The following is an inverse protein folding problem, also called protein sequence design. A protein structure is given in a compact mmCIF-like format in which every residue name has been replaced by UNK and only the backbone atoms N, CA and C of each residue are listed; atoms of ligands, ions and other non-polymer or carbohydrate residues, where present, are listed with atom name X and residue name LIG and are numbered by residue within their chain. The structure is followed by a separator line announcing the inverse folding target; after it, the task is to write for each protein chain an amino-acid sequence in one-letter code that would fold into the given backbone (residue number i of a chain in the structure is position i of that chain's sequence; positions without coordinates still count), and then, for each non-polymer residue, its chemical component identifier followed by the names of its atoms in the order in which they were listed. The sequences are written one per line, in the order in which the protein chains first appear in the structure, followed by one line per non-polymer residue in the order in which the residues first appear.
data_IF_480473825627
#
_entry.id   IF_480473825627
#
_cell.length_a   1.000
_cell.length_b   1.000
_cell.length_c   1.000
_cell.angle_alpha   90.00
_cell.angle_beta   90.00
_cell.angle_gamma   90.00
#
_symmetry.space_group_name_H-M   'P 1'
#
loop_
_entity.id
_entity.type
_entity.pdbx_description
1 polymer ?
#
# COMPACT_ATOMS: atom_id res chain seq x y z
N UNK A 1 12.58 -23.44 -1.10
CA UNK A 1 11.79 -23.69 -2.08
C UNK A 1 10.72 -24.30 -1.66
N UNK A 2 9.44 -23.89 -1.98
CA UNK A 2 8.06 -24.02 -1.33
C UNK A 2 7.49 -25.32 -1.69
N UNK A 3 7.41 -26.00 -0.28
CA UNK A 3 7.20 -27.70 -0.44
C UNK A 3 5.24 -27.59 -0.41
N UNK A 4 4.40 -27.76 -1.25
CA UNK A 4 2.96 -27.61 -0.90
C UNK A 4 3.01 -28.74 -0.02
N UNK A 5 3.58 -30.05 0.09
CA UNK A 5 2.96 -31.44 0.88
C UNK A 5 3.68 -31.13 2.17
N UNK A 6 4.31 -29.93 2.79
CA UNK A 6 4.51 -30.06 4.54
C UNK A 6 3.83 -29.26 5.18
N UNK A 7 3.81 -29.34 5.99
CA UNK A 7 3.03 -28.00 7.02
C UNK A 7 3.20 -27.15 7.56
N UNK A 8 2.91 -25.91 7.76
CA UNK A 8 3.39 -24.79 8.56
C UNK A 8 3.23 -24.39 9.40
N UNK A 9 3.53 -23.82 10.63
CA UNK A 9 3.36 -23.22 11.83
C UNK A 9 3.76 -21.98 12.02
N UNK A 10 3.13 -21.03 12.58
CA UNK A 10 3.74 -19.71 13.07
C UNK A 10 2.98 -18.82 14.28
N UNK A 11 3.00 -17.88 15.10
CA UNK A 11 2.34 -16.95 15.53
C UNK A 11 1.76 -15.90 14.84
N UNK A 12 0.45 -15.93 14.66
CA UNK A 12 -0.14 -14.77 13.80
C UNK A 12 -0.68 -13.76 14.41
N UNK A 13 -0.41 -13.50 15.74
CA UNK A 13 -0.69 -12.33 16.70
C UNK A 13 0.22 -11.74 16.53
N UNK A 14 0.31 -10.55 16.89
CA UNK A 14 1.44 -8.84 17.19
C UNK A 14 2.47 -9.32 18.29
N UNK A 15 3.90 -9.86 18.11
CA UNK A 15 4.49 -9.74 18.98
C UNK A 15 4.54 -9.12 20.52
N UNK A 16 4.20 -9.50 21.96
CA UNK A 16 3.99 -8.35 22.75
C UNK A 16 3.24 -9.37 23.86
N UNK A 17 3.26 -8.82 25.29
CA UNK A 17 2.11 -9.21 26.18
C UNK A 17 0.74 -8.99 25.31
N UNK A 18 -0.81 -9.97 25.23
CA UNK A 18 -1.87 -9.58 25.40
C UNK A 18 -2.63 -10.96 25.90
N UNK A 19 -3.57 -10.47 26.35
CA UNK A 19 -4.98 -11.75 26.55
C UNK A 19 -4.46 -12.81 26.33
N UNK A 20 -4.37 -12.73 24.98
CA UNK A 20 -4.50 -14.08 23.83
C UNK A 20 -3.54 -14.11 23.02
N UNK A 21 -2.95 -15.31 22.42
CA UNK A 21 -2.20 -15.28 20.95
C UNK A 21 -2.51 -16.76 20.39
N UNK A 22 -2.76 -15.86 19.11
CA UNK A 22 -3.05 -17.31 17.98
C UNK A 22 -1.73 -18.20 17.36
N UNK A 23 -1.58 -19.22 17.53
CA UNK A 23 -0.91 -20.03 16.95
C UNK A 23 -1.42 -21.07 15.72
N UNK A 24 -1.30 -20.71 14.62
CA UNK A 24 -1.74 -21.28 13.36
C UNK A 24 -0.79 -22.02 12.71
N UNK A 25 -1.50 -23.30 12.40
CA UNK A 25 -0.72 -24.63 11.25
C UNK A 25 -1.76 -24.31 9.95
N UNK A 26 -1.05 -24.87 8.74
CA UNK A 26 -1.67 -25.06 7.55
C UNK A 26 -1.00 -25.91 7.11
N UNK A 27 -1.93 -26.95 6.37
CA UNK A 27 -0.98 -28.00 5.63
C UNK A 27 -2.04 -29.25 5.72
N UNK A 28 -1.73 -30.69 4.93
CA UNK A 28 -2.21 -32.08 5.14
C UNK A 28 -2.15 -32.31 6.53
N UNK A 29 -1.27 -32.36 7.52
CA UNK A 29 -1.23 -32.38 8.50
C UNK A 29 -1.47 -31.77 9.49
N UNK A 30 -1.66 -30.77 9.43
CA UNK A 30 -2.15 -29.50 10.62
C UNK A 30 -2.71 -30.39 11.79
N UNK A 31 -4.19 -30.97 11.28
CA UNK A 31 -5.29 -31.25 12.36
C UNK A 31 -4.11 -32.77 13.11
N UNK A 32 -3.46 -33.63 12.18
CA UNK A 32 -2.98 -34.54 13.05
C UNK A 32 -1.66 -34.35 14.23
N UNK A 33 -0.88 -33.19 13.61
CA UNK A 33 0.11 -32.76 14.67
C UNK A 33 -0.13 -32.17 15.57
N UNK A 34 -1.75 -31.11 15.49
CA UNK A 34 -2.45 -30.41 16.61
C UNK A 34 -2.97 -31.45 17.56
N UNK A 35 -3.38 -32.58 17.28
CA UNK A 35 -4.20 -33.50 17.73
C UNK A 35 -3.40 -34.22 18.89
N UNK A 36 -2.41 -34.78 18.11
CA UNK A 36 -1.31 -35.13 19.30
C UNK A 36 -1.36 -34.95 20.85
N UNK A 37 -0.65 -33.18 20.47
CA UNK A 37 -0.53 -32.47 21.73
C UNK A 37 -1.88 -31.89 22.56
N UNK A 38 -3.01 -32.16 21.98
CA UNK A 38 -4.35 -32.17 22.81
C UNK A 38 -5.15 -32.85 23.09
N UNK A 39 -5.56 -31.88 24.26
CA UNK A 39 -6.39 -33.20 25.52
C UNK A 39 -7.98 -32.12 25.65
N UNK A 40 -8.60 -32.57 25.12
CA UNK A 40 -10.20 -32.52 24.82
C UNK A 40 -10.88 -32.88 23.71
N UNK A 41 -11.96 -32.38 23.38
CA UNK A 41 -12.38 -32.59 22.97
C UNK A 41 -12.02 -32.74 21.14
N UNK A 42 -13.49 -33.63 20.73
CA UNK A 42 -12.97 -34.33 19.44
C UNK A 42 -12.84 -32.73 18.22
N UNK A 43 -11.84 -32.67 17.35
CA UNK A 43 -11.80 -30.81 16.89
C UNK A 43 -12.82 -31.43 15.22
N UNK A 44 -13.85 -30.99 15.20
CA UNK A 44 -14.83 -30.78 13.80
C UNK A 44 -14.95 -29.23 13.40
N UNK A 45 -15.35 -29.57 12.15
CA UNK A 45 -14.85 -28.20 11.08
C UNK A 45 -15.32 -27.02 11.67
N UNK A 46 -14.78 -26.14 11.89
CA UNK A 46 -15.07 -24.53 12.35
C UNK A 46 -16.01 -24.62 13.52
N UNK A 47 -15.69 -25.78 14.85
CA UNK A 47 -15.62 -25.63 15.80
C UNK A 47 -15.07 -25.13 16.81
N UNK A 48 -15.20 -24.11 17.45
CA UNK A 48 -14.95 -23.88 18.55
C UNK A 48 -14.50 -24.95 19.81
N UNK A 49 -13.40 -25.44 20.28
CA UNK A 49 -13.23 -27.23 21.00
C UNK A 49 -12.01 -26.62 21.89
N UNK A 50 -12.66 -26.64 23.51
CA UNK A 50 -11.87 -26.10 24.48
C UNK A 50 -10.92 -27.91 24.92
N UNK A 51 -9.61 -27.19 25.48
CA UNK A 51 -9.15 -28.47 26.16
C UNK A 51 -7.21 -27.91 26.40
N UNK A 52 -6.85 -28.51 26.66
CA UNK A 52 -5.23 -28.24 26.93
C UNK A 52 -4.62 -29.04 26.03
N UNK A 53 -3.36 -27.91 25.57
CA UNK A 53 -2.10 -28.32 24.99
C UNK A 53 -1.15 -29.02 26.13
N UNK A 54 -0.64 -30.02 25.86
CA UNK A 54 0.23 -30.70 27.01
C UNK A 54 1.84 -30.80 26.22
N UNK A 55 2.44 -31.04 26.51
CA UNK A 55 4.23 -31.26 26.35
C UNK A 55 4.46 -32.85 26.00
N UNK A 56 5.99 -33.21 25.39
CA UNK A 56 6.05 -34.92 25.60
C UNK A 56 5.95 -35.36 26.85
N UNK A 57 6.04 -34.85 27.89
CA UNK A 57 6.40 -35.34 29.60
C UNK A 57 4.74 -35.59 30.34
N UNK A 58 3.28 -34.72 29.11
CA UNK A 58 2.13 -34.61 29.65
C UNK A 58 2.34 -33.43 30.74
N UNK A 59 2.65 -32.88 30.63
CA UNK A 59 2.94 -31.25 31.71
C UNK A 59 1.93 -30.34 30.42
N UNK A 60 1.13 -30.06 31.15
CA UNK A 60 -0.04 -28.74 30.67
C UNK A 60 0.53 -27.23 30.15
N UNK A 61 1.09 -27.37 29.17
CA UNK A 61 1.35 -25.87 28.59
C UNK A 61 0.01 -25.01 28.62
N UNK A 62 -0.93 -25.09 28.55
CA UNK A 62 -1.68 -24.24 28.58
C UNK A 62 -3.42 -24.56 28.55
N UNK A 63 -4.18 -23.87 28.82
CA UNK A 63 -5.61 -23.89 28.91
C UNK A 63 -6.16 -23.28 27.06
N UNK A 64 -6.48 -24.01 26.63
CA UNK A 64 -6.59 -23.32 24.49
C UNK A 64 -8.32 -23.55 24.51
N UNK A 65 -8.56 -22.94 23.13
CA UNK A 65 -9.14 -23.02 22.06
C UNK A 65 -8.72 -23.50 21.29
N UNK A 66 -9.26 -24.48 20.33
CA UNK A 66 -8.99 -24.84 19.29
C UNK A 66 -9.93 -24.68 17.95
N UNK A 67 -9.82 -24.34 16.47
CA UNK A 67 -10.43 -23.90 15.97
C UNK A 67 -10.13 -25.14 14.77
N UNK A 68 -10.19 -26.17 14.11
CA UNK A 68 -10.03 -26.75 12.84
C UNK A 68 -11.06 -25.89 11.50
N UNK A 69 -10.23 -25.97 10.69
CA UNK A 69 -10.38 -25.54 9.08
C UNK A 69 -10.52 -26.55 8.54
N UNK A 70 -11.40 -27.61 7.77
CA UNK A 70 -10.97 -28.47 6.84
C UNK A 70 -11.30 -28.11 5.27
N UNK A 71 -9.81 -28.82 4.40
CA UNK A 71 -9.94 -28.12 2.96
C UNK A 71 -11.12 -28.35 2.17
N UNK A 72 -11.42 -27.09 1.71
CA UNK A 72 -11.04 -26.10 0.66
C UNK A 72 -11.57 -25.12 1.80
N UNK A 73 -12.37 -25.01 2.82
CA UNK A 73 -12.46 -24.21 3.82
C UNK A 73 -12.31 -23.56 4.46
N UNK A 74 -10.78 -23.64 4.59
CA UNK A 74 -10.16 -22.36 5.65
C UNK A 74 -9.25 -21.80 4.30
N UNK A 75 -8.81 -20.49 5.58
CA UNK A 75 -8.05 -19.06 4.71
C UNK A 75 -7.01 -19.77 3.59
N UNK A 76 -5.93 -20.73 3.50
CA UNK A 76 -5.24 -21.39 2.72
C UNK A 76 -5.98 -22.32 1.62
N UNK A 77 -7.45 -22.12 1.96
CA UNK A 77 -7.75 -23.46 1.27
C UNK A 77 -6.90 -24.97 0.92
N UNK A 78 -6.03 -24.99 2.57
CA UNK A 78 -5.46 -26.34 3.37
C UNK A 78 -6.24 -26.97 4.40
N UNK A 79 -6.35 -27.64 4.95
CA UNK A 79 -6.59 -28.17 6.45
C UNK A 79 -5.37 -27.24 7.14
N UNK A 80 -6.52 -26.30 7.83
CA UNK A 80 -6.12 -25.24 9.11
C UNK A 80 -6.39 -25.64 10.34
N UNK A 81 -5.17 -25.79 11.38
CA UNK A 81 -5.52 -24.95 12.68
C UNK A 81 -5.51 -23.41 13.13
N UNK A 82 -6.11 -23.04 14.03
CA UNK A 82 -5.73 -22.14 14.78
C UNK A 82 -5.85 -22.68 16.77
N UNK A 83 -5.10 -22.48 17.50
CA UNK A 83 -4.86 -22.49 18.50
C UNK A 83 -4.55 -21.16 19.43
N UNK A 84 -5.70 -20.71 20.00
CA UNK A 84 -6.40 -19.62 20.85
C UNK A 84 -5.60 -20.06 22.23
N UNK A 85 -4.66 -19.54 22.40
CA UNK A 85 -4.24 -19.54 24.07
C UNK A 85 -3.96 -17.76 24.86
N UNK A 86 -3.38 -17.98 26.15
CA UNK A 86 -3.23 -17.19 26.54
C UNK A 86 -1.57 -16.08 26.20
N UNK A 87 -2.14 -14.93 25.67
CA UNK A 87 -0.99 -13.72 24.98
C UNK A 87 0.13 -13.65 25.82
N UNK A 88 0.49 -14.93 26.36
CA UNK A 88 2.36 -14.95 27.06
C UNK A 88 3.30 -15.20 25.95
N UNK A 89 4.24 -13.81 25.66
CA UNK A 89 5.63 -14.55 24.75
C UNK A 89 5.85 -16.30 24.97
N UNK A 90 6.14 -16.76 26.32
CA UNK A 90 6.51 -17.98 26.57
C UNK A 90 5.49 -19.06 26.44
N UNK A 91 4.37 -19.04 26.61
CA UNK A 91 3.16 -19.97 25.90
C UNK A 91 2.94 -20.33 24.33
N UNK A 92 2.78 -18.94 23.64
CA UNK A 92 2.75 -18.87 22.73
C UNK A 92 4.26 -19.54 21.65
N UNK A 93 5.06 -19.31 22.12
CA UNK A 93 6.59 -19.88 21.79
C UNK A 93 6.85 -21.61 22.01
N UNK A 94 6.07 -21.99 23.24
CA UNK A 94 6.35 -23.05 23.59
C UNK A 94 5.04 -24.17 23.19
N UNK A 95 3.94 -23.11 22.72
CA UNK A 95 2.92 -24.49 21.73
C UNK A 95 3.94 -24.03 20.37
N UNK A 96 4.53 -23.38 19.40
CA UNK A 96 5.14 -23.02 18.12
C UNK A 96 5.88 -24.35 18.15
N UNK A 97 6.67 -24.02 18.78
CA UNK A 97 7.81 -25.55 19.40
C UNK A 97 7.81 -26.74 19.17
N UNK A 98 6.45 -27.30 19.88
CA UNK A 98 6.12 -28.43 20.04
C UNK A 98 5.30 -28.66 18.80
N UNK A 99 4.87 -27.74 18.17
CA UNK A 99 3.99 -28.15 17.03
C UNK A 99 5.03 -28.34 15.62
N UNK A 100 6.58 -27.63 16.03
CA UNK A 100 7.76 -28.05 15.23
C UNK A 100 8.48 -29.17 15.58
N UNK A 101 8.37 -29.97 16.49
CA UNK A 101 8.81 -31.09 17.01
C UNK A 101 7.81 -32.58 16.90
N UNK A 102 6.84 -31.90 16.45
CA UNK A 102 5.54 -32.81 15.92
C UNK A 102 5.57 -32.99 14.38
N UNK A 103 6.46 -32.05 13.73
CA UNK A 103 6.45 -32.18 12.11
C UNK A 103 6.43 -31.14 11.13
N UNK A 104 5.64 -30.06 12.24
CA UNK A 104 5.22 -28.66 11.23
C UNK A 104 7.10 -27.99 11.42
N UNK A 105 7.14 -26.89 9.87
CA UNK A 105 7.83 -25.93 9.71
C UNK A 105 7.45 -24.83 10.10
N UNK A 106 8.08 -24.09 10.34
CA UNK A 106 8.18 -22.27 10.62
C UNK A 106 7.56 -21.83 9.20
N UNK A 107 6.53 -21.28 9.51
CA UNK A 107 6.03 -20.78 8.06
C UNK A 107 7.09 -19.06 7.52
N UNK A 108 7.40 -19.24 6.57
CA UNK A 108 7.66 -17.83 5.94
C UNK A 108 7.01 -16.45 5.68
N UNK A 109 7.84 -15.48 5.83
CA UNK A 109 7.10 -14.45 5.70
C UNK A 109 5.88 -14.28 4.69
N UNK A 110 4.50 -14.03 4.82
CA UNK A 110 3.82 -13.79 3.38
C UNK A 110 3.46 -15.48 3.40
N UNK A 111 3.44 -16.64 4.06
CA UNK A 111 3.73 -17.95 3.33
C UNK A 111 2.22 -17.94 3.33
N UNK A 112 1.23 -17.83 4.60
CA UNK A 112 -0.31 -18.35 4.30
C UNK A 112 -0.97 -17.88 3.18
N UNK A 113 -0.69 -16.36 2.78
CA UNK A 113 -1.13 -15.58 1.76
C UNK A 113 -0.62 -16.27 0.82
N UNK A 114 0.25 -16.69 0.51
CA UNK A 114 0.75 -17.34 -0.74
C UNK A 114 0.25 -18.37 -0.75
N UNK A 115 0.05 -19.57 0.14
CA UNK A 115 -0.72 -20.44 -0.39
C UNK A 115 -2.55 -20.35 -0.58
N UNK A 116 -2.73 -19.12 -0.24
CA UNK A 116 -4.11 -19.14 -0.23
C UNK A 116 -4.34 -18.45 -1.46
N UNK A 117 -2.85 -17.85 -2.66
CA UNK A 117 -3.18 -17.54 -3.63
C UNK A 117 -3.06 -18.68 -4.62
N UNK A 118 -1.77 -19.51 -4.63
CA UNK A 118 -1.82 -20.59 -5.29
C UNK A 118 -2.62 -21.73 -4.88
N UNK A 119 -3.36 -21.88 -3.93
CA UNK A 119 -4.77 -22.85 -4.35
C UNK A 119 -6.15 -22.07 -5.04
N UNK A 120 -5.50 -20.72 -5.57
CA UNK A 120 -6.88 -20.28 -6.06
C UNK A 120 -8.26 -19.45 -5.37
N UNK A 121 -7.79 -19.32 -4.27
CA UNK A 121 -8.84 -18.35 -2.93
C UNK A 121 -8.26 -17.34 -3.38
N UNK A 122 -7.17 -16.40 -3.72
CA UNK A 122 -7.14 -15.33 -3.64
C UNK A 122 -6.32 -15.27 -5.24
N UNK A 123 -6.68 -14.03 -5.66
CA UNK A 123 -5.37 -13.71 -6.92
C UNK A 123 -4.63 -12.45 -6.36
N UNK A 124 -3.55 -12.19 -7.14
CA UNK A 124 -2.58 -11.47 -6.54
C UNK A 124 -2.43 -10.14 -5.75
N UNK A 125 -3.45 -9.70 -6.88
CA UNK A 125 -4.22 -8.17 -6.32
C UNK A 125 -5.37 -7.94 -5.14
N UNK A 126 -5.49 -9.41 -4.59
CA UNK A 126 -6.33 -9.44 -3.50
C UNK A 126 -5.46 -9.64 -2.74
N UNK A 127 -4.51 -10.84 -2.35
CA UNK A 127 -3.07 -11.32 -1.94
C UNK A 127 -2.72 -9.87 -1.45
N UNK A 128 -2.49 -8.85 -2.62
CA UNK A 128 -1.17 -7.46 -2.17
C UNK A 128 -2.59 -6.72 -1.01
N UNK A 129 -3.82 -6.80 -1.03
CA UNK A 129 -4.57 -5.77 -0.70
C UNK A 129 -4.83 -6.00 1.26
N UNK A 130 -4.66 -7.69 1.14
CA UNK A 130 -4.54 -8.23 2.61
C UNK A 130 -3.08 -7.27 3.25
N UNK A 131 -2.28 -7.12 2.78
CA UNK A 131 -0.54 -6.62 3.35
C UNK A 131 -1.44 -4.94 3.41
N UNK A 132 -2.08 -4.39 3.09
CA UNK A 132 -2.56 -2.74 2.66
C UNK A 132 -3.01 -2.95 3.81
N UNK A 133 -4.15 -3.46 3.75
CA UNK A 133 -5.28 -3.80 5.11
C UNK A 133 -4.34 -3.83 6.57
N UNK A 134 -3.72 -4.47 6.31
CA UNK A 134 -3.13 -4.94 7.85
C UNK A 134 -1.98 -3.56 8.31
N UNK A 135 -1.60 -2.94 7.05
CA UNK A 135 -0.48 -1.79 7.28
C UNK A 135 -1.52 -0.32 7.44
N UNK A 136 -2.58 -0.62 6.94
CA UNK A 136 -3.26 0.79 6.85
C UNK A 136 -3.40 1.76 8.18
N UNK A 137 -2.94 3.04 7.37
CA UNK A 137 -2.79 4.07 8.44
C UNK A 137 -4.25 5.06 8.45
N UNK A 138 -4.80 5.10 7.57
CA UNK A 138 -6.20 5.70 7.59
C UNK A 138 -7.58 4.63 7.38
N UNK A 139 -8.58 5.41 7.69
CA UNK A 139 -9.74 4.99 7.25
C UNK A 139 -9.93 4.66 5.89
N UNK A 140 -9.35 5.69 4.96
CA UNK A 140 -9.28 5.66 3.48
C UNK A 140 -8.68 4.47 2.67
N UNK A 141 -7.66 4.54 3.41
CA UNK A 141 -6.72 2.97 3.26
C UNK A 141 -6.68 2.32 2.96
N UNK A 142 -7.37 1.52 4.34
CA UNK A 142 -8.28 0.09 4.38
C UNK A 142 -9.52 0.29 3.76
N UNK A 143 -10.57 1.34 3.56
CA UNK A 143 -10.88 1.20 2.28
C UNK A 143 -10.59 0.98 1.14
N UNK A 144 -9.92 1.67 0.52
CA UNK A 144 -9.13 0.93 -0.48
C UNK A 144 -8.65 -0.09 -1.02
N UNK A 145 -7.62 -0.64 0.46
CA UNK A 145 -7.40 -1.86 0.24
C UNK A 145 -8.74 -2.96 0.30
N UNK A 146 -9.51 -2.81 0.93
CA UNK A 146 -10.84 -3.75 1.49
C UNK A 146 -11.66 -3.53 0.09
N UNK A 147 -11.83 -2.51 -0.94
CA UNK A 147 -12.48 -2.64 -2.25
C UNK A 147 -10.96 -3.90 -3.20
N UNK A 148 -10.33 -3.28 -3.16
CA UNK A 148 -9.54 -4.72 -3.82
C UNK A 148 -9.54 -6.07 -2.83
N UNK A 149 -9.49 -6.19 -2.07
CA UNK A 149 -9.75 -7.62 -1.26
C UNK A 149 -10.88 -8.18 -1.72
N UNK A 150 -12.20 -7.56 -2.26
CA UNK A 150 -13.22 -7.63 -2.13
C UNK A 150 -13.49 -7.88 -4.46
N UNK A 151 -12.09 -7.63 -4.37
CA UNK A 151 -12.17 -7.80 -6.29
C UNK A 151 -12.35 -7.13 -7.26
N UNK A 152 -12.26 -5.82 -6.83
CA UNK A 152 -12.81 -4.79 -7.62
C UNK A 152 -11.80 -4.35 -8.38
N UNK A 153 -10.33 -4.38 -8.17
CA UNK A 153 -9.72 -4.14 -8.89
C UNK A 153 -9.65 -5.19 -9.75
N UNK A 154 -9.28 -6.42 -9.01
CA UNK A 154 -9.61 -8.00 -10.14
C UNK A 154 -10.62 -7.76 -11.44
N UNK A 155 -12.17 -7.24 -11.03
CA UNK A 155 -12.91 -7.02 -12.02
C UNK A 155 -12.61 -6.17 -13.12
N UNK A 156 -12.07 -4.95 -12.62
CA UNK A 156 -11.74 -4.18 -13.96
C UNK A 156 -10.53 -4.75 -14.65
N UNK A 157 -9.75 -5.45 -13.96
CA UNK A 157 -8.32 -6.15 -15.28
C UNK A 157 -9.14 -7.12 -15.97
N UNK A 158 -10.44 -7.89 -15.36
CA UNK A 158 -10.81 -8.74 -16.34
C UNK A 158 -11.48 -8.56 -17.31
N UNK A 159 -11.95 -7.44 -16.88
CA UNK A 159 -12.77 -6.68 -18.17
C UNK A 159 -11.99 -6.45 -19.13
N UNK A 160 -10.39 -5.97 -18.97
CA UNK A 160 -9.30 -5.93 -20.17
C UNK A 160 -8.80 -6.98 -20.89
N UNK A 161 -8.54 -7.96 -19.91
CA UNK A 161 -8.30 -8.87 -20.10
C UNK A 161 -9.68 -9.87 -21.44
N UNK A 162 -10.31 -9.55 -20.76
CA UNK A 162 -11.72 -10.49 -22.00
C UNK A 162 -11.51 -9.74 -23.44
N UNK A 163 -11.57 -8.51 -23.39
CA UNK A 163 -11.68 -7.78 -24.72
C UNK A 163 -10.28 -8.01 -25.53
N UNK A 164 -9.14 -7.66 -25.11
CA UNK A 164 -8.09 -8.74 -25.25
C UNK A 164 -8.17 -9.78 -26.17
N UNK A 165 -8.23 -10.86 -25.11
CA UNK A 165 -8.91 -11.84 -25.62
C UNK A 165 -9.69 -12.14 -26.72
N UNK A 166 -10.79 -11.38 -26.47
CA UNK A 166 -11.96 -11.63 -27.82
C UNK A 166 -11.12 -10.74 -29.29
N UNK A 167 -10.54 -9.62 -29.19
CA UNK A 167 -10.05 -8.84 -30.21
C UNK A 167 -8.97 -10.32 -30.79
N UNK A 168 -7.83 -11.00 -30.29
CA UNK A 168 -7.24 -11.90 -30.22
C UNK A 168 -7.80 -12.56 -31.11
N UNK A 169 -8.74 -13.33 -30.62
CA UNK A 169 -9.48 -14.49 -31.35
C UNK A 169 -10.31 -13.87 -32.28
N UNK A 170 -11.02 -12.82 -32.69
CA UNK A 170 -11.38 -12.06 -34.11
C UNK A 170 -10.52 -12.51 -35.15
N UNK A 171 -9.29 -11.76 -34.44
CA UNK A 171 -8.09 -11.47 -35.83
C UNK A 171 -7.64 -12.85 -35.75
N UNK A 172 -7.31 -13.76 -34.98
CA UNK A 172 -6.85 -15.31 -35.50
C UNK A 172 -7.38 -16.37 -36.26
N UNK A 173 -9.21 -15.85 -36.36
CA UNK A 173 -10.26 -16.36 -37.39
C UNK A 173 -10.15 -15.99 -38.14
N UNK A 174 -9.96 -14.62 -39.02
CA UNK A 174 -9.72 -13.85 -40.22
C UNK A 174 -8.57 -14.83 -40.73
N UNK A 175 -7.38 -14.83 -39.89
CA UNK A 175 -6.40 -15.64 -40.61
C UNK A 175 -6.04 -16.73 -41.46
N UNK A 176 -7.26 -17.65 -40.39
CA UNK A 176 -7.40 -18.72 -40.52
C UNK A 176 -8.37 -19.53 -41.40
N UNK A 177 -9.38 -18.43 -41.53
CA UNK A 177 -10.49 -18.63 -42.76
C UNK A 177 -10.46 -17.21 -43.65
N UNK A 178 -9.93 -17.01 -44.29
CA UNK A 178 -9.31 -15.71 -44.98
C UNK A 178 -9.92 -16.18 -46.36
N UNK A 179 -10.33 -17.84 -46.83
CA UNK A 179 -10.13 -17.86 -47.95
C UNK A 179 -12.25 -18.55 -48.07
N UNK A 180 -12.51 -18.53 -46.91
CA UNK A 180 -14.03 -18.73 -46.91
C UNK A 180 -14.78 -17.62 -47.19
N UNK A 181 -16.11 -17.19 -47.24
CA UNK A 181 -16.69 -15.80 -47.67
C UNK A 181 -17.90 -15.51 -46.35
N UNK A 182 -16.59 -15.23 -45.46
CA UNK A 182 -16.91 -14.93 -44.01
C UNK A 182 -17.14 -13.33 -44.27
N UNK A 183 -18.12 -12.62 -43.16
CA UNK A 183 -17.56 -10.85 -43.10
C UNK A 183 -16.49 -10.69 -42.90
N UNK A 184 -15.95 -9.63 -43.96
CA UNK A 184 -14.87 -9.06 -43.99
C UNK A 184 -14.42 -8.83 -42.52
N UNK A 185 -13.14 -8.11 -41.99
CA UNK A 185 -12.65 -7.70 -40.25
C UNK A 185 -13.50 -6.27 -40.79
N UNK A 186 -14.46 -5.93 -39.62
CA UNK A 186 -14.09 -4.33 -39.56
C UNK A 186 -13.76 -4.12 -38.82
N UNK A 187 -12.27 -3.17 -39.59
CA UNK A 187 -11.46 -2.63 -38.64
C UNK A 187 -11.55 -1.71 -38.00
N UNK A 188 -12.46 -0.79 -38.39
CA UNK A 188 -13.39 0.19 -36.95
C UNK A 188 -14.34 -0.01 -35.85
N UNK A 189 -14.39 -1.45 -35.79
CA UNK A 189 -14.76 -2.19 -34.73
C UNK A 189 -13.87 -2.42 -33.55
N UNK A 190 -12.42 -2.87 -34.45
CA UNK A 190 -10.93 -3.35 -33.64
C UNK A 190 -10.28 -1.86 -33.11
N UNK A 191 -10.69 -0.78 -33.97
CA UNK A 191 -10.29 0.68 -33.44
C UNK A 191 -11.25 1.12 -32.18
N UNK A 192 -12.31 1.02 -32.46
CA UNK A 192 -13.19 1.58 -31.55
C UNK A 192 -13.00 0.75 -30.01
N UNK A 193 -12.54 -0.82 -30.13
CA UNK A 193 -12.92 -1.80 -29.02
C UNK A 193 -11.45 -1.27 -28.38
N UNK A 194 -10.00 -0.95 -28.69
CA UNK A 194 -8.45 -0.57 -29.02
C UNK A 194 -9.05 0.74 -28.14
N UNK A 195 -9.57 1.39 -28.55
CA UNK A 195 -9.72 2.93 -27.97
C UNK A 195 -10.61 2.72 -26.70
N UNK A 196 -11.31 1.72 -26.64
CA UNK A 196 -12.63 1.90 -24.98
C UNK A 196 -11.40 0.94 -24.14
N UNK A 197 -10.56 -0.19 -24.60
CA UNK A 197 -9.67 -0.54 -23.61
C UNK A 197 -8.19 0.16 -23.40
N UNK A 198 -8.18 1.15 -24.56
CA UNK A 198 -7.03 2.02 -23.49
C UNK A 198 -7.45 3.58 -22.69
N UNK A 199 -8.61 4.06 -23.10
CA UNK A 199 -9.80 4.87 -21.95
C UNK A 199 -10.33 4.10 -20.61
N UNK A 200 -9.71 2.53 -20.62
CA UNK A 200 -10.20 1.71 -19.61
C UNK A 200 -8.85 1.63 -18.75
N UNK A 201 -7.81 1.64 -19.64
CA UNK A 201 -6.25 1.73 -18.82
C UNK A 201 -6.00 3.10 -17.96
N UNK A 202 -6.23 4.39 -19.33
CA UNK A 202 -6.15 5.30 -18.58
C UNK A 202 -6.37 5.84 -17.34
N UNK A 203 -7.98 5.48 -17.46
CA UNK A 203 -8.57 5.39 -15.92
C UNK A 203 -8.28 4.94 -14.87
N UNK A 204 -7.48 3.64 -14.87
CA UNK A 204 -7.03 3.12 -14.04
C UNK A 204 -5.71 3.61 -13.36
N UNK A 205 -4.95 4.21 -14.72
CA UNK A 205 -3.47 4.30 -14.35
C UNK A 205 -3.73 5.99 -13.56
N UNK A 206 -4.88 6.78 -13.66
CA UNK A 206 -5.05 8.05 -13.01
C UNK A 206 -5.37 7.62 -11.31
N UNK A 207 -5.71 6.71 -11.07
CA UNK A 207 -6.21 6.03 -9.27
C UNK A 207 -4.85 6.32 -8.95
N UNK A 208 -3.49 5.70 -9.65
CA UNK A 208 -1.75 5.43 -9.01
C UNK A 208 -1.91 6.39 -8.00
N UNK A 209 -1.99 7.66 -7.99
CA UNK A 209 -1.28 8.73 -7.48
C UNK A 209 -2.06 8.85 -6.02
N UNK A 210 -3.89 8.22 -6.07
CA UNK A 210 -4.23 8.45 -4.49
C UNK A 210 -3.83 6.84 -4.26
N UNK A 211 -3.87 5.91 -4.54
CA UNK A 211 -3.55 4.66 -4.07
C UNK A 211 -1.90 4.96 -3.37
N UNK A 212 -1.15 5.62 -4.22
CA UNK A 212 0.49 6.22 -3.51
C UNK A 212 0.15 6.65 -2.60
N UNK A 213 -0.70 7.46 -2.02
CA UNK A 213 -0.92 8.54 -0.86
C UNK A 213 -1.17 7.50 0.11
N UNK A 214 -2.60 6.46 -0.54
CA UNK A 214 -3.26 5.65 0.49
C UNK A 214 -1.97 4.84 1.18
N UNK A 215 -0.67 4.40 0.63
CA UNK A 215 0.11 3.31 1.09
C UNK A 215 0.89 4.10 1.75
N UNK A 216 1.00 5.42 2.40
CA UNK A 216 1.70 6.18 2.90
C UNK A 216 3.18 6.69 2.37
N UNK A 217 2.97 6.79 1.01
CA UNK A 217 4.48 6.95 0.24
C UNK A 217 4.41 8.63 -0.56
N UNK A 218 3.47 9.28 -0.24
CA UNK A 218 3.41 10.97 -0.09
C UNK A 218 4.37 11.55 0.94
N UNK A 219 4.89 12.62 0.62
CA UNK A 219 5.77 12.79 1.57
C UNK A 219 5.91 14.51 1.63
N UNK A 220 6.22 15.36 2.45
CA UNK A 220 5.54 16.74 2.80
C UNK A 220 6.88 16.99 3.88
N UNK A 221 7.58 18.04 3.25
CA UNK A 221 9.06 18.80 3.85
C UNK A 221 8.55 19.99 4.54
N UNK A 222 8.53 20.30 5.62
CA UNK A 222 8.47 21.85 6.03
C UNK A 222 10.01 22.42 6.19
N UNK A 223 9.60 23.78 5.54
CA UNK A 223 11.10 24.41 4.91
C UNK A 223 10.86 26.34 5.23
N UNK A 224 11.74 26.13 5.67
CA UNK A 224 11.92 27.85 6.15
C UNK A 224 12.99 28.59 6.88
N UNK A 225 13.58 29.12 7.52
CA UNK A 225 13.94 30.08 8.07
C UNK A 225 14.69 29.53 9.53
N UNK A 226 15.68 29.66 10.61
CA UNK A 226 15.60 29.43 11.92
C UNK A 226 14.05 30.54 12.46
N UNK A 227 13.46 29.81 13.39
CA UNK A 227 12.70 30.19 14.20
C UNK A 227 11.14 31.15 14.09
N UNK A 228 11.10 30.42 12.31
CA UNK A 228 9.97 30.93 11.83
C UNK A 228 8.93 29.85 11.84
N UNK A 229 8.84 29.36 13.09
CA UNK A 229 7.82 28.00 13.60
C UNK A 229 7.55 26.96 13.08
N UNK A 230 8.65 26.42 12.33
CA UNK A 230 8.69 24.85 11.34
C UNK A 230 7.79 23.69 12.63
N UNK A 231 8.90 23.52 13.52
CA UNK A 231 8.41 22.69 14.76
C UNK A 231 6.68 22.61 15.48
N UNK A 232 6.38 24.31 15.27
CA UNK A 232 5.08 24.52 15.78
C UNK A 232 3.77 23.71 14.83
N UNK A 233 4.53 24.39 14.02
CA UNK A 233 3.07 23.76 12.44
C UNK A 233 3.44 22.56 12.64
N UNK A 234 4.37 21.19 12.70
CA UNK A 234 4.54 20.56 13.00
C UNK A 234 3.72 19.56 14.00
N UNK A 235 3.88 20.02 15.06
CA UNK A 235 3.12 19.47 15.59
C UNK A 235 1.85 19.85 16.06
N UNK A 236 0.95 21.03 15.61
CA UNK A 236 0.20 21.40 15.26
C UNK A 236 -0.64 20.77 14.01
N UNK A 237 -0.38 20.21 13.22
CA UNK A 237 -0.83 19.42 12.27
C UNK A 237 -0.92 17.85 12.82
N UNK A 238 0.17 17.55 13.36
CA UNK A 238 0.08 15.92 14.16
C UNK A 238 -0.90 15.63 15.28
N UNK A 239 -1.64 17.30 16.26
CA UNK A 239 -2.17 17.05 16.62
C UNK A 239 -3.87 17.67 16.56
N UNK A 240 -4.25 18.15 15.11
CA UNK A 240 -5.66 18.61 15.11
C UNK A 240 -5.84 17.42 13.96
N UNK A 241 -4.66 17.01 13.24
CA UNK A 241 -5.46 15.30 12.45
C UNK A 241 -4.87 14.02 13.32
N UNK A 242 -5.63 13.38 13.76
CA UNK A 242 -5.00 12.53 14.80
C UNK A 242 -3.85 11.58 14.06
N UNK A 243 -2.86 11.96 14.51
CA UNK A 243 -1.31 11.42 14.26
C UNK A 243 -1.50 9.94 14.67
N UNK A 244 -0.98 8.88 12.91
CA UNK A 244 -1.22 7.57 13.20
C UNK A 244 -0.17 6.85 13.80
N UNK A 245 -0.10 7.28 14.63
CA UNK A 245 1.32 6.81 15.63
C UNK A 245 1.34 5.24 15.64
N UNK A 246 1.94 5.06 14.77
CA UNK A 246 2.44 3.28 14.14
C UNK A 246 3.15 2.87 15.37
N UNK A 247 2.25 2.17 16.41
CA UNK A 247 3.16 2.04 17.74
C UNK A 247 3.78 0.15 17.20
N UNK A 248 5.21 0.33 16.48
CA UNK A 248 6.23 -0.42 16.39
C UNK A 248 7.80 -0.36 17.01
N UNK A 249 7.63 -0.36 18.90
CA UNK A 249 8.96 -0.14 18.70
C UNK A 249 10.36 -1.01 18.15
N UNK A 250 10.69 -0.14 17.39
CA UNK A 250 12.39 -0.84 17.04
C UNK A 250 13.10 -1.07 15.26
N UNK A 251 12.14 -0.58 14.34
CA UNK A 251 12.39 -0.65 13.11
C UNK A 251 13.61 0.79 12.64
N UNK A 252 14.73 0.60 12.70
CA UNK A 252 16.13 1.47 12.26
C UNK A 252 15.92 3.27 12.01
N UNK A 253 16.58 3.51 13.17
CA UNK A 253 17.07 4.60 13.46
C UNK A 253 18.18 5.73 12.37
N UNK A 254 17.06 6.37 11.07
CA UNK A 254 17.18 6.77 9.93
C UNK A 254 16.05 8.09 9.70
N UNK A 255 16.05 9.27 10.15
CA UNK A 255 14.84 10.23 10.20
C UNK A 255 13.15 9.79 11.33
N UNK A 256 12.90 10.35 11.64
CA UNK A 256 11.97 10.51 13.05
C UNK A 256 10.54 10.82 11.61
N UNK A 257 9.96 9.65 10.73
CA UNK A 257 9.34 10.36 10.09
C UNK A 257 7.98 9.92 10.50
N UNK A 258 6.84 10.80 10.76
CA UNK A 258 5.86 10.67 11.52
C UNK A 258 4.42 10.99 10.20
N UNK A 259 3.49 9.91 10.25
CA UNK A 259 2.40 10.09 9.73
C UNK A 259 1.07 11.03 10.15
N UNK A 260 0.88 11.91 8.97
CA UNK A 260 -0.21 13.10 9.42
C UNK A 260 -1.28 12.11 8.94
N UNK A 261 -2.26 12.54 8.92
CA UNK A 261 -3.62 12.31 8.66
C UNK A 261 -4.23 13.29 8.05
N UNK A 262 -3.84 13.56 6.49
CA UNK A 262 -4.61 14.91 5.42
C UNK A 262 -5.56 14.41 4.93
N UNK A 263 -6.97 15.06 5.37
CA UNK A 263 -8.23 14.21 4.81
C UNK A 263 -8.31 13.06 4.58
N UNK A 264 -8.11 12.18 5.52
CA UNK A 264 -8.46 10.79 5.16
C UNK A 264 -7.36 10.11 5.30
N UNK A 265 -6.32 10.74 4.46
CA UNK A 265 -4.73 9.50 4.25
C UNK A 265 -3.58 10.50 4.60
N UNK A 266 -3.00 9.16 5.19
CA UNK A 266 -1.59 9.39 5.07
C UNK A 266 -0.44 10.00 5.02
N UNK A 267 0.10 11.16 5.15
CA UNK A 267 1.19 12.05 4.59
C UNK A 267 1.81 12.01 5.59
N UNK A 268 3.03 11.23 5.00
CA UNK A 268 4.76 10.81 5.74
C UNK A 268 5.13 12.88 5.93
N UNK A 269 5.51 13.56 6.64
CA UNK A 269 5.80 14.79 7.31
C UNK A 269 7.19 14.33 7.62
N UNK A 270 8.26 15.16 7.22
CA UNK A 270 9.55 14.90 7.57
C UNK A 270 9.87 16.11 7.87
N UNK A 271 9.75 16.51 9.05
CA UNK A 271 10.54 17.54 10.09
C UNK A 271 12.04 17.78 9.77
N UNK A 272 12.21 18.53 8.89
CA UNK A 272 13.66 19.35 8.58
C UNK A 272 14.46 19.08 10.14
N UNK A 273 13.80 19.41 11.35
CA UNK A 273 14.24 19.33 12.47
C UNK A 273 14.05 18.25 13.57
N UNK A 274 13.87 17.28 13.02
CA UNK A 274 13.58 15.98 14.07
C UNK A 274 14.07 14.60 14.46
N UNK A 275 15.37 14.91 14.46
CA UNK A 275 16.46 14.14 15.42
C UNK A 275 16.32 14.41 16.77
N UNK A 276 15.25 13.86 17.51
CA UNK A 276 15.35 13.92 18.66
C UNK A 276 15.98 13.40 19.75
N UNK A 277 17.47 14.09 19.88
CA UNK A 277 18.03 14.03 20.93
C UNK A 277 18.81 15.42 21.19
N UNK A 278 18.78 16.11 22.39
CA UNK A 278 19.00 17.33 23.53
C UNK A 278 18.58 18.80 22.73
N UNK A 279 18.11 19.28 23.98
CA UNK A 279 17.49 20.31 23.62
C UNK A 279 18.60 21.75 23.50
N UNK A 280 19.56 21.66 22.94
CA UNK A 280 20.74 22.94 23.09
C UNK A 280 21.59 22.58 21.71
N UNK A 281 21.45 21.77 20.57
CA UNK A 281 22.37 21.49 19.75
C UNK A 281 22.08 21.53 17.93
N UNK A 282 20.59 21.52 18.05
CA UNK A 282 19.93 21.77 16.47
C UNK A 282 19.70 22.40 15.78
N UNK A 283 20.63 23.24 15.78
CA UNK A 283 19.86 24.92 14.90
C UNK A 283 20.52 25.23 13.75
N UNK A 284 21.15 23.58 13.60
CA UNK A 284 22.00 24.18 12.23
C UNK A 284 21.58 22.87 10.89
N UNK A 285 20.50 22.20 10.85
CA UNK A 285 20.08 21.63 9.33
C UNK A 285 20.58 22.82 8.15
N UNK A 286 21.80 22.71 7.53
CA UNK A 286 22.01 23.70 6.49
C UNK A 286 21.34 23.82 5.52
N UNK A 287 21.74 24.49 4.53
CA UNK A 287 21.05 24.80 3.50
C UNK A 287 21.13 23.01 2.89
N UNK A 288 22.14 22.83 2.78
CA UNK A 288 22.42 21.60 1.95
C UNK A 288 21.84 20.29 2.16
N UNK A 289 21.76 20.28 3.50
CA UNK A 289 20.59 18.77 3.86
C UNK A 289 19.01 19.26 3.29
N UNK A 290 18.86 20.32 3.67
CA UNK A 290 17.74 20.59 3.12
C UNK A 290 17.10 20.62 1.49
N UNK A 291 18.11 20.87 0.86
CA UNK A 291 18.33 20.75 -0.47
C UNK A 291 18.08 19.00 -1.06
N UNK A 292 18.52 18.57 -0.35
CA UNK A 292 18.64 16.40 -1.13
C UNK A 292 16.96 16.29 -0.51
N UNK A 293 16.38 16.45 0.68
CA UNK A 293 15.21 16.31 1.19
C UNK A 293 13.87 16.93 0.05
N UNK A 294 14.29 18.41 -0.23
CA UNK A 294 13.28 19.23 -1.03
C UNK A 294 12.97 17.94 -2.22
N UNK A 295 14.32 17.75 -2.68
CA UNK A 295 14.27 17.38 -4.21
C UNK A 295 13.53 15.49 -4.20
N UNK A 296 13.32 14.97 -3.30
CA UNK A 296 12.42 13.94 -2.68
C UNK A 296 10.97 13.89 -2.15
N UNK A 297 10.46 14.76 -1.75
CA UNK A 297 9.24 15.35 -1.40
C UNK A 297 8.05 15.65 -2.30
N UNK A 298 6.79 15.07 -2.31
CA UNK A 298 5.83 15.49 -3.40
C UNK A 298 5.62 17.10 -2.88
N UNK A 299 5.63 17.64 -1.85
CA UNK A 299 5.05 18.78 -1.63
C UNK A 299 5.71 19.55 -0.56
N UNK A 300 6.35 20.93 -1.04
CA UNK A 300 7.19 21.51 0.16
C UNK A 300 6.16 22.92 0.77
N UNK A 301 6.04 22.43 2.31
CA UNK A 301 5.23 23.79 3.23
C UNK A 301 6.55 24.71 3.50
N UNK A 302 6.86 26.06 2.64
CA UNK A 302 7.82 26.66 2.77
C UNK A 302 6.46 28.09 3.74
N UNK A 303 7.32 28.22 4.99
CA UNK A 303 7.02 29.01 6.30
C UNK A 303 8.08 30.45 5.98
N UNK A 304 6.88 31.50 6.35
CA UNK A 304 7.58 32.48 6.42
C UNK A 304 7.13 33.09 8.18
N UNK A 305 7.59 34.08 8.58
CA UNK A 305 7.67 34.67 9.96
C UNK A 305 6.87 36.12 9.99
N UNK A 306 5.21 36.04 10.28
CA UNK A 306 4.75 37.82 9.98
C UNK A 306 5.22 38.33 10.87
N UNK A 307 6.08 38.41 12.08
CA UNK A 307 6.59 39.58 13.06
C UNK A 307 7.59 39.91 12.61
N UNK A 308 8.46 39.44 11.37
CA UNK A 308 9.70 39.89 11.01
C UNK A 308 9.68 40.17 9.53
N UNK A 309 10.01 41.54 8.74
CA UNK A 309 10.14 41.64 7.35
C UNK A 309 11.05 40.12 6.72
N UNK A 310 10.54 39.85 5.70
CA UNK A 310 11.39 39.08 4.98
C UNK A 310 12.94 38.95 4.67
N UNK A 311 13.71 38.61 5.01
CA UNK A 311 15.19 38.16 4.80
C UNK A 311 16.11 37.91 3.86
N UNK A 312 17.06 37.60 3.35
CA UNK A 312 18.01 37.16 2.63
C UNK A 312 17.88 35.59 2.45
N UNK A 313 17.74 34.89 3.74
CA UNK A 313 17.60 33.35 3.88
C UNK A 313 16.40 33.02 3.53
N UNK A 314 15.09 33.72 3.79
CA UNK A 314 14.35 33.59 3.43
C UNK A 314 14.13 33.87 1.57
N UNK A 315 14.67 34.20 1.20
CA UNK A 315 14.88 34.62 -0.37
C UNK A 315 15.61 33.47 -0.84
N UNK A 316 16.87 33.26 -0.09
CA UNK A 316 17.41 32.27 -1.02
C UNK A 316 16.75 30.86 -0.85
N UNK A 317 15.84 30.59 0.07
CA UNK A 317 15.11 29.47 0.00
C UNK A 317 13.92 29.88 -0.78
N UNK A 318 13.14 30.69 -1.24
CA UNK A 318 11.96 31.33 -2.12
C UNK A 318 12.33 30.50 -3.58
N UNK A 319 13.80 31.32 -4.03
CA UNK A 319 14.15 30.90 -4.97
C UNK A 319 14.79 29.49 -5.79
N UNK A 320 15.17 28.36 -4.11
CA UNK A 320 15.74 27.26 -4.42
C UNK A 320 14.00 26.75 -4.45
N UNK A 321 13.29 26.84 -4.02
CA UNK A 321 11.89 26.70 -4.00
C UNK A 321 10.97 26.24 -5.23
N UNK A 322 11.45 27.26 -5.95
CA UNK A 322 10.45 28.24 -7.50
C UNK A 322 10.28 26.74 -8.07
N UNK A 323 11.38 25.81 -8.19
CA UNK A 323 11.20 24.75 -9.00
C UNK A 323 10.89 23.58 -8.24
N UNK A 324 10.24 23.51 -7.20
CA UNK A 324 9.29 22.51 -6.64
C UNK A 324 8.15 22.69 -6.32
N UNK A 325 7.29 22.06 -6.27
CA UNK A 325 5.87 21.94 -5.59
C UNK A 325 5.74 22.52 -4.28
N UNK A 326 5.08 23.88 -3.85
CA UNK A 326 4.93 24.43 -2.72
C UNK A 326 4.27 25.32 -2.39
N UNK A 327 3.87 24.90 -1.03
CA UNK A 327 2.44 25.79 -0.84
C UNK A 327 3.27 27.00 0.07
N UNK A 328 2.93 28.58 0.19
CA UNK A 328 3.60 29.66 0.62
C UNK A 328 2.48 29.67 2.27
N UNK A 329 3.31 30.01 3.45
CA UNK A 329 2.76 29.59 4.57
C UNK A 329 3.15 31.19 5.40
N UNK A 330 2.40 32.17 5.59
CA UNK A 330 3.18 33.04 6.86
C UNK A 330 2.51 32.56 7.77
N UNK A 331 3.44 32.72 8.84
CA UNK A 331 2.75 31.79 10.71
C UNK A 331 3.07 33.23 11.10
N UNK A 332 2.49 32.97 12.83
CA UNK A 332 2.23 34.07 13.53
C UNK A 332 1.69 35.04 13.12
N UNK A 333 0.61 34.82 12.14
CA UNK A 333 -0.55 35.53 11.55
C UNK A 333 -1.53 36.88 12.86
N UNK A 334 -1.28 36.02 14.11
CA UNK A 334 -2.11 36.59 15.26
C UNK A 334 -1.49 37.96 15.91
N UNK A 335 0.08 37.64 15.05
CA UNK A 335 1.15 39.29 15.28
C UNK A 335 0.76 40.18 14.32
N UNK A 336 0.21 40.18 13.69
CA UNK A 336 0.47 41.07 11.86
C UNK A 336 -0.41 42.20 12.14
N UNK A 337 -0.11 43.35 12.09
CA UNK A 337 -0.65 44.30 11.81
C UNK A 337 -1.38 44.93 10.92
N UNK A 338 -2.56 45.86 11.48
CA UNK A 338 -3.40 45.84 9.96
C UNK A 338 -2.28 46.55 9.02
N UNK A 339 -1.31 46.95 8.65
CA UNK A 339 -0.62 47.35 7.68
C UNK A 339 -0.44 45.94 6.58
N UNK A 340 -0.61 44.47 6.69
CA UNK A 340 -0.30 43.50 6.22
C UNK A 340 0.87 42.94 6.42
N UNK A 341 1.60 41.56 5.29
CA UNK A 341 2.49 41.29 5.63
C UNK A 341 2.77 41.76 3.98
N UNK A 342 4.45 42.56 3.90
CA UNK A 342 4.93 42.53 2.56
C UNK A 342 5.21 41.73 1.98
N UNK A 343 4.79 40.79 0.74
CA UNK A 343 5.73 40.05 0.15
C UNK A 343 6.69 40.44 -0.89
N UNK A 344 7.77 40.47 -1.35
CA UNK A 344 8.26 40.79 -2.43
C UNK A 344 8.43 40.46 -3.54
N UNK A 345 9.28 40.94 -4.64
CA UNK A 345 9.14 40.23 -5.73
C UNK A 345 9.07 38.68 -6.51
N UNK A 346 10.29 38.09 -5.26
CA UNK A 346 11.28 37.11 -5.90
C UNK A 346 10.13 35.69 -5.21
N UNK A 347 8.62 36.08 -4.54
CA UNK A 347 7.88 34.96 -4.26
C UNK A 347 7.12 34.35 -5.57
N UNK A 348 6.99 32.83 -6.01
CA UNK A 348 6.29 32.52 -7.06
C UNK A 348 5.03 32.43 -6.77
N UNK A 349 4.61 32.10 -5.99
CA UNK A 349 3.20 32.15 -4.84
C UNK A 349 2.67 33.67 -4.36
N UNK A 350 1.89 34.36 -4.83
CA UNK A 350 1.21 35.31 -4.51
C UNK A 350 0.26 36.21 -3.41
N UNK A 351 0.08 34.66 -3.24
CA UNK A 351 -1.33 34.16 -2.35
C UNK A 351 -0.95 33.48 -1.41
N UNK A 352 -0.28 33.64 -0.09
CA UNK A 352 0.68 33.01 0.68
C UNK A 352 -0.73 32.56 1.66
N UNK A 353 -1.48 31.83 2.29
CA UNK A 353 -1.37 31.12 3.50
C UNK A 353 -1.55 32.25 4.87
N UNK A 354 -2.12 32.74 5.22
CA UNK A 354 -1.93 32.82 6.93
C UNK A 354 -2.76 32.09 8.07
N UNK A 355 -1.50 31.64 9.35
CA UNK A 355 -1.62 30.85 9.72
C UNK A 355 -0.84 31.57 11.21
N UNK A 356 -1.69 30.93 11.99
CA UNK A 356 -1.06 30.82 13.13
C UNK A 356 -0.68 29.41 14.09
N UNK A 357 0.22 28.61 13.82
CA UNK A 357 0.56 27.23 14.37
C UNK A 357 0.18 27.67 15.82
N UNK A 358 0.84 28.52 16.46
CA UNK A 358 0.32 28.24 18.16
C UNK A 358 -0.97 28.66 18.73
N UNK A 359 -1.71 29.25 17.83
CA UNK A 359 -3.25 29.32 17.97
C UNK A 359 -4.45 28.78 17.12
N UNK A 360 -3.92 27.68 16.45
CA UNK A 360 -4.10 26.63 15.39
C UNK A 360 -5.13 27.51 14.71
N UNK A 361 -5.59 28.46 14.49
CA UNK A 361 -5.94 29.25 13.37
C UNK A 361 -5.76 29.21 11.66
N UNK A 362 -6.24 29.03 10.80
CA UNK A 362 -6.03 29.06 9.51
C UNK A 362 -5.48 27.23 9.00
N UNK A 363 -5.37 26.50 9.94
CA UNK A 363 -4.81 25.13 10.07
C UNK A 363 -5.33 24.48 9.07
N UNK A 364 -7.10 24.73 8.92
CA UNK A 364 -8.45 23.64 7.83
C UNK A 364 -7.97 24.55 6.53
N UNK A 365 -7.33 25.94 6.47
CA UNK A 365 -7.06 26.32 5.01
C UNK A 365 -6.34 26.16 4.52
N UNK A 366 -5.40 25.43 5.41
CA UNK A 366 -3.76 24.88 5.12
C UNK A 366 -3.85 23.23 4.69
N UNK A 367 -4.71 22.38 5.22
CA UNK A 367 -4.80 21.42 4.95
C UNK A 367 -5.59 20.87 4.15
N UNK A 368 -7.09 21.77 3.24
CA UNK A 368 -7.48 22.15 2.27
C UNK A 368 -6.32 22.53 1.04
N UNK A 369 -5.37 23.04 0.90
CA UNK A 369 -4.68 23.69 0.44
C UNK A 369 -3.40 22.37 -0.18
N UNK A 370 -3.36 22.02 0.95
CA UNK A 370 -2.53 20.67 0.82
C UNK A 370 -3.16 19.25 0.04
N UNK A 371 -4.38 19.31 0.48
CA UNK A 371 -5.26 17.89 0.11
C UNK A 371 -5.33 18.56 -1.75
N UNK A 372 -5.86 19.32 -1.97
CA UNK A 372 -5.81 20.03 -3.46
C UNK A 372 -4.36 19.98 -4.32
N UNK A 373 -3.37 20.16 -3.23
CA UNK A 373 -2.02 19.82 -3.87
C UNK A 373 -1.37 18.38 -4.63
N UNK A 374 -2.00 17.47 -3.81
CA UNK A 374 -1.58 16.02 -3.50
C UNK A 374 -2.53 15.36 -4.28
N UNK A 375 -3.59 15.86 -5.23
CA UNK A 375 -5.12 15.45 -6.17
C UNK A 375 -6.09 14.96 -4.85
N UNK A 376 -5.91 14.72 -3.67
CA UNK A 376 -6.87 14.76 -2.76
C UNK A 376 -8.30 15.02 -2.72
N UNK A 377 -9.10 15.63 -3.77
CA UNK A 377 -9.73 16.03 -4.15
C UNK A 377 -11.14 15.38 -3.70
N UNK A 378 -11.34 13.55 -3.62
CA UNK A 378 -12.02 12.48 -4.06
C UNK A 378 -13.08 12.97 -2.65
N UNK A 379 -14.33 13.09 -2.85
CA UNK A 379 -15.20 13.15 -1.84
C UNK A 379 -15.44 12.01 -1.44
N UNK A 380 -15.15 10.70 -2.53
CA UNK A 380 -15.55 9.62 -2.36
C UNK A 380 -13.97 8.90 -2.48
N UNK A 381 -13.69 7.66 -1.91
CA UNK A 381 -12.79 6.75 -2.63
C UNK A 381 -13.34 6.07 -3.66
N UNK A 382 -12.13 5.88 -4.36
CA UNK A 382 -11.93 4.90 -5.39
C UNK A 382 -11.81 3.51 -5.62
N UNK A 383 -12.97 3.19 -6.19
CA UNK A 383 -13.06 1.38 -6.27
C UNK A 383 -11.76 1.49 -7.20
N UNK A 384 -11.09 -0.11 -6.66
CA UNK A 384 -10.25 -0.85 -8.03
C UNK A 384 -9.01 0.12 -8.27
N UNK A 385 -8.26 0.99 -7.08
CA UNK A 385 -7.15 1.44 -7.20
C UNK A 385 -6.24 1.16 -7.37
N UNK A 386 -5.16 1.55 -7.90
CA UNK A 386 -3.72 0.86 -8.24
C UNK A 386 -3.05 1.49 -7.03
N UNK A 387 -2.86 -0.05 -5.93
CA UNK A 387 -2.24 0.60 -5.03
C UNK A 387 -0.61 0.32 -4.70
N UNK A 388 -0.09 -0.21 -5.06
CA UNK A 388 1.48 -0.53 -5.55
C UNK A 388 2.46 0.15 -7.06
N UNK A 389 3.69 0.15 -6.94
CA UNK A 389 4.19 1.01 -8.32
C UNK A 389 4.60 -0.85 -9.22
N UNK A 390 4.10 -1.65 -8.60
CA UNK A 390 4.62 -2.84 -9.57
C UNK A 390 2.98 -2.82 -10.41
N UNK A 391 1.78 -2.89 -9.67
CA UNK A 391 0.23 -2.82 -10.26
C UNK A 391 0.60 -1.49 -11.19
N UNK A 392 1.01 -0.39 -11.09
CA UNK A 392 1.14 0.74 -12.01
C UNK A 392 2.24 0.04 -12.95
N UNK A 393 3.48 -0.31 -13.05
CA UNK A 393 4.21 -0.66 -14.04
C UNK A 393 3.71 -1.83 -14.83
N UNK A 394 2.66 -2.40 -14.30
CA UNK A 394 1.94 -3.06 -15.28
C UNK A 394 0.96 -2.73 -16.23
N UNK A 395 0.39 -2.33 -15.99
CA UNK A 395 -0.71 -1.51 -16.72
C UNK A 395 -0.26 -0.63 -17.24
N UNK A 396 1.21 0.17 -17.21
CA UNK A 396 1.75 0.78 -17.95
C UNK A 396 2.22 0.16 -19.02
N UNK A 397 2.73 -0.53 -18.92
CA UNK A 397 3.42 -1.83 -20.25
C UNK A 397 2.11 -2.03 -20.83
N UNK A 398 1.06 -2.50 -20.20
CA UNK A 398 -0.36 -2.85 -21.06
C UNK A 398 -0.11 -1.86 -21.92
N UNK A 399 -0.77 -0.26 -21.41
CA UNK A 399 -1.35 0.79 -22.30
C UNK A 399 -0.05 1.13 -23.27
N UNK A 400 1.15 0.57 -23.07
CA UNK A 400 2.44 0.58 -24.33
C UNK A 400 1.71 -0.31 -24.96
N UNK A 401 2.03 -1.54 -25.00
CA UNK A 401 1.54 -2.34 -25.90
C UNK A 401 -0.10 -1.81 -26.73
N UNK A 402 -1.17 -1.50 -26.02
CA UNK A 402 -2.45 -1.10 -26.77
C UNK A 402 -2.02 0.08 -27.62
N UNK A 403 -1.49 0.61 -27.29
CA UNK A 403 -1.24 1.95 -27.80
C UNK A 403 0.11 1.49 -28.70
N UNK A 404 0.85 0.81 -28.88
CA UNK A 404 1.53 0.22 -30.74
C UNK A 404 0.78 -0.70 -31.41
N UNK A 405 -0.50 -1.36 -30.54
CA UNK A 405 -1.31 -2.26 -31.37
C UNK A 405 -2.09 -0.89 -32.49
N UNK A 406 -2.66 0.00 -31.46
CA UNK A 406 -3.09 1.26 -31.97
C UNK A 406 -2.61 1.46 -33.53
N UNK A 407 -1.12 1.96 -33.41
CA UNK A 407 -0.15 2.00 -34.23
C UNK A 407 -0.31 1.48 -35.34
N UNK A 408 -0.01 0.47 -35.20
CA UNK A 408 -0.12 -0.96 -36.22
C UNK A 408 -1.04 -0.65 -36.83
N UNK A 409 -2.10 -0.61 -36.47
CA UNK A 409 -3.34 -1.24 -37.25
C UNK A 409 -3.81 0.18 -38.02
N UNK A 410 -3.37 1.35 -37.48
CA UNK A 410 -3.65 2.85 -38.10
C UNK A 410 -2.59 2.74 -39.68
N UNK A 411 -0.98 1.89 -39.21
CA UNK A 411 -0.28 1.92 -40.38
C UNK A 411 -0.48 0.61 -41.06
N UNK A 412 -1.95 0.00 -41.22
CA UNK A 412 -2.27 -1.02 -41.63
C UNK A 412 -0.84 -2.08 -41.68
N UNK A 413 -0.54 -2.67 -40.62
CA UNK A 413 0.65 -3.62 -40.40
C UNK A 413 -0.49 -5.33 -40.48
N UNK A 414 0.50 -6.02 -40.68
CA UNK A 414 -0.41 -7.42 -40.97
C UNK A 414 -0.77 -8.06 -39.74
N UNK A 415 -2.17 -8.55 -39.98
CA UNK A 415 -2.56 -9.47 -38.28
C UNK A 415 -2.08 -9.64 -37.56
N UNK A 416 -0.72 -10.98 -37.88
CA UNK A 416 -0.15 -11.35 -37.12
C UNK A 416 0.82 -10.06 -36.26
N UNK A 417 1.67 -9.31 -36.78
CA UNK A 417 2.28 -8.88 -35.70
C UNK A 417 1.24 -7.48 -34.93
N UNK A 418 -0.21 -7.49 -35.36
CA UNK A 418 -1.17 -6.75 -34.39
C UNK A 418 -1.45 -7.76 -33.21
N UNK A 419 -1.84 -9.11 -33.50
CA UNK A 419 -1.97 -10.02 -32.76
C UNK A 419 -0.84 -10.59 -32.05
N UNK A 420 0.39 -10.41 -32.23
CA UNK A 420 1.72 -10.68 -31.42
C UNK A 420 1.79 -9.49 -30.38
N UNK A 421 1.10 -8.31 -30.67
CA UNK A 421 1.59 -7.06 -29.68
C UNK A 421 0.30 -7.06 -28.87
N UNK A 422 -1.20 -7.83 -29.06
CA UNK A 422 -2.21 -7.87 -28.46
C UNK A 422 -1.90 -8.82 -27.07
N UNK A 423 -0.97 -10.08 -27.48
CA UNK A 423 -0.64 -11.15 -26.70
C UNK A 423 0.33 -10.79 -25.66
N UNK A 424 1.51 -9.78 -25.84
CA UNK A 424 2.13 -9.18 -24.88
C UNK A 424 1.39 -7.99 -23.82
N UNK A 425 0.09 -7.15 -24.64
CA UNK A 425 -0.42 -6.65 -23.85
C UNK A 425 -1.40 -7.88 -22.32
N UNK A 426 -2.27 -8.61 -22.86
CA UNK A 426 -2.61 -10.07 -22.33
C UNK A 426 -1.45 -10.10 -21.36
N UNK A 427 -0.29 -10.78 -21.58
CA UNK A 427 0.25 -11.07 -20.71
C UNK A 427 0.72 -10.02 -19.45
N UNK A 428 1.23 -8.90 -20.13
CA UNK A 428 1.01 -7.67 -19.04
C UNK A 428 0.04 -7.75 -17.63
N UNK A 429 -1.06 -8.16 -18.33
CA UNK A 429 -2.26 -7.60 -17.49
C UNK A 429 -2.55 -9.29 -16.92
N UNK A 430 -2.25 -10.08 -17.36
CA UNK A 430 -2.10 -11.57 -16.73
C UNK A 430 -1.09 -11.30 -15.48
N UNK A 431 -0.02 -11.00 -15.90
CA UNK A 431 1.29 -10.50 -14.82
C UNK A 431 0.24 -9.73 -13.04
N UNK A 432 -0.83 -8.88 -13.59
CA UNK A 432 -0.99 -8.22 -12.45
C UNK A 432 -1.86 -8.62 -11.74
N UNK A 433 -2.76 -9.97 -12.40
CA UNK A 433 -3.55 -11.21 -11.30
C UNK A 433 -3.03 -12.28 -11.28
N UNK A 434 -1.43 -12.57 -11.32
CA UNK A 434 -0.62 -13.92 -10.83
C UNK A 434 -0.71 -14.72 -11.81
N UNK A 435 -1.96 -14.33 -12.63
CA UNK A 435 -1.90 -15.75 -13.70
C UNK A 435 -0.56 -15.95 -14.65
N UNK A 436 0.61 -15.27 -15.13
CA UNK A 436 1.43 -14.96 -15.70
C UNK A 436 2.51 -14.55 -14.57
N UNK A 437 3.56 -15.40 -13.46
CA UNK A 437 3.89 -15.12 -12.68
C UNK A 437 5.34 -15.62 -12.40
N UNK A 438 6.34 -15.06 -12.47
CA UNK A 438 7.60 -15.51 -11.39
C UNK A 438 7.78 -16.02 -10.40
N UNK A 439 8.46 -17.34 -9.75
CA UNK A 439 8.52 -17.37 -8.21
C UNK A 439 9.25 -16.17 -7.78
N UNK A 440 10.61 -15.57 -8.27
CA UNK A 440 10.94 -14.47 -7.90
C UNK A 440 9.78 -12.86 -7.48
N UNK A 441 8.99 -12.59 -8.70
CA UNK A 441 7.92 -11.53 -8.32
C UNK A 441 6.89 -12.10 -6.83
N UNK A 442 6.87 -13.26 -6.76
CA UNK A 442 6.34 -13.94 -5.78
C UNK A 442 6.83 -13.98 -4.36
N UNK A 443 8.09 -14.40 -4.58
CA UNK A 443 9.20 -14.03 -3.22
C UNK A 443 9.09 -12.66 -2.78
N UNK A 444 9.41 -11.41 -3.82
CA UNK A 444 9.43 -10.03 -3.80
C UNK A 444 8.19 -9.62 -2.80
N UNK A 445 7.09 -10.06 -3.43
CA UNK A 445 5.92 -9.17 -2.56
C UNK A 445 5.65 -10.15 -1.44
N UNK A 446 5.60 -11.53 -1.21
CA UNK A 446 5.31 -12.46 0.01
C UNK A 446 6.29 -11.94 1.44
N UNK A 447 7.61 -11.77 0.94
CA UNK A 447 8.71 -11.18 1.83
C UNK A 447 8.46 -10.32 2.39
N UNK A 448 7.25 -9.23 1.71
CA UNK A 448 7.14 -7.62 3.03
C UNK A 448 5.93 -7.83 3.75
N UNK A 449 5.25 -9.31 3.79
CA UNK A 449 4.16 -9.32 5.03
C UNK A 449 4.76 -9.90 6.04
N UNK A 450 4.27 -10.11 6.95
CA UNK A 450 4.34 -10.35 8.27
C UNK A 450 4.37 -11.93 8.22
N UNK A 451 4.73 -12.15 9.30
CA UNK A 451 4.91 -14.00 9.67
C UNK A 451 3.55 -14.13 10.29
N UNK A 452 3.34 -15.38 10.17
CA UNK A 452 1.96 -15.93 10.12
C UNK A 452 0.35 -15.29 9.50
N UNK A 453 0.92 -14.50 8.09
CA UNK A 453 0.13 -13.96 7.37
C UNK A 453 0.50 -15.00 5.91
#
# INVERSE_FOLDING_TARGET
MYNPDDTICAISTPAGVGALAIVRLSGRNSKNISEKSFKGGKLEDKKATFGNIIDSNGIIIDDVVMIWYKAPGSYTAEDMVEVICHGGYTVSQQILELFCNAGARLAQPGEFTLRAFLNGKLDLTEAEAVNSIINAKTLMSKQLATFNLEGKLKNKLDMINSKLFELISVLEAEIDFSDEEIDKLNYNEIQDNLSDIQARIEELLSTYDIGRIAEGRAQIAIVGAPNVGKSSLFNALLRSERAIVTGIPGTTRDYLTEYVNIGGYPVIMTDTAGIRQSEQEIEIIGINKSRELISNVDLCIFILDASRPVNDEDREIAEYLNKYAHILVVNKADLMDKRGYKLNDNFSDRNPLYISALRRTGLDILVKEIQKRLTIDLIEPVEGALLSQRQYDCVQRTQKSVGNAITALAQNESEEVIISILREALDHVGELSGRITSEEILNNIFSKFCIGK
#
